data_IF_127163361479
#
_entry.id   IF_127163361479
#
_cell.length_a   1.000
_cell.length_b   1.000
_cell.length_c   1.000
_cell.angle_alpha   90.00
_cell.angle_beta   90.00
_cell.angle_gamma   90.00
#
_symmetry.space_group_name_H-M   'P 1'
#
loop_
_entity.id
_entity.type
_entity.pdbx_description
1 polymer ?
#
# COMPACT_ATOMS: atom_id res chain seq x y z
N UNK A 1 -0.97 7.92 13.35
CA UNK A 1 -2.05 8.17 13.92
C UNK A 1 -3.17 9.26 13.07
N UNK A 2 -4.83 8.30 14.04
CA UNK A 2 -5.98 9.15 13.19
C UNK A 2 -5.72 10.45 13.20
N UNK A 3 -6.06 11.19 11.90
CA UNK A 3 -5.93 12.33 11.67
C UNK A 3 -4.81 12.99 11.95
N UNK A 4 -3.24 12.82 11.54
CA UNK A 4 -2.30 13.08 11.68
C UNK A 4 -1.85 14.35 10.80
N UNK A 5 -2.71 13.98 9.55
CA UNK A 5 -2.88 14.60 8.21
C UNK A 5 -3.99 15.51 8.03
N UNK A 6 -4.62 15.89 9.22
CA UNK A 6 -5.75 16.46 8.91
C UNK A 6 -5.45 18.39 8.51
N UNK A 7 -4.36 18.79 8.39
CA UNK A 7 -3.80 20.01 7.69
C UNK A 7 -2.44 19.63 7.23
N UNK A 8 -2.08 20.24 6.05
CA UNK A 8 -0.90 19.89 5.55
C UNK A 8 0.03 20.76 6.91
N UNK A 9 0.18 21.53 7.98
CA UNK A 9 1.10 21.49 8.44
C UNK A 9 1.33 20.46 9.90
N UNK A 10 -0.21 20.00 10.29
CA UNK A 10 0.21 18.75 10.69
C UNK A 10 0.35 17.95 10.58
N UNK A 11 0.36 17.29 9.31
CA UNK A 11 1.10 16.34 8.04
C UNK A 11 2.22 16.20 8.42
N UNK A 12 2.85 17.86 8.48
CA UNK A 12 4.89 18.13 8.45
C UNK A 12 5.04 17.90 9.65
N UNK A 13 4.65 17.95 10.82
CA UNK A 13 4.40 18.16 11.64
C UNK A 13 4.60 16.25 12.70
N UNK A 14 3.80 15.62 12.00
CA UNK A 14 3.54 13.97 12.48
C UNK A 14 4.96 13.76 11.34
N UNK A 15 5.24 14.13 10.22
CA UNK A 15 6.42 13.01 9.55
C UNK A 15 7.72 14.01 9.66
N UNK A 16 7.76 15.72 10.35
CA UNK A 16 8.95 15.74 10.83
C UNK A 16 9.79 14.59 12.04
N UNK A 17 8.27 14.25 12.96
CA UNK A 17 8.49 13.45 14.37
C UNK A 17 9.00 11.57 14.00
N UNK A 18 8.06 11.47 12.53
CA UNK A 18 8.87 10.01 12.17
C UNK A 18 10.11 10.10 11.60
N UNK A 19 10.72 10.88 11.11
CA UNK A 19 12.10 11.23 10.12
C UNK A 19 13.11 11.92 11.34
N UNK A 20 12.95 12.20 12.57
CA UNK A 20 13.35 12.65 13.62
C UNK A 20 13.87 11.30 14.16
N UNK A 21 12.80 10.18 14.12
CA UNK A 21 12.76 8.77 14.99
C UNK A 21 13.63 8.01 14.32
N UNK A 22 13.96 8.30 13.14
CA UNK A 22 14.85 7.39 12.37
C UNK A 22 13.94 6.84 11.04
N UNK A 23 12.75 7.60 10.43
CA UNK A 23 11.94 6.80 9.40
C UNK A 23 12.69 7.82 8.29
N UNK A 24 13.14 7.23 7.02
CA UNK A 24 13.06 7.78 5.80
C UNK A 24 11.77 8.08 5.07
N UNK A 25 10.96 7.97 5.32
CA UNK A 25 9.62 8.47 4.18
C UNK A 25 8.10 8.50 5.18
N UNK A 26 7.44 9.58 5.12
CA UNK A 26 6.39 8.97 5.44
C UNK A 26 5.02 8.98 4.85
N UNK A 27 3.93 8.02 5.16
CA UNK A 27 2.57 7.37 4.32
C UNK A 27 1.78 8.14 4.77
N UNK A 28 0.88 8.43 3.43
CA UNK A 28 -0.34 8.78 4.33
C UNK A 28 -1.61 8.15 2.85
N UNK A 29 -2.58 8.00 3.64
CA UNK A 29 -3.83 7.16 2.69
C UNK A 29 -4.71 8.45 2.01
N UNK A 30 -4.67 8.05 0.94
CA UNK A 30 -6.19 8.51 -0.07
C UNK A 30 -5.60 9.71 -0.75
N UNK A 31 -6.26 10.20 -1.96
CA UNK A 31 -6.29 11.10 -3.32
C UNK A 31 -7.29 12.46 -2.94
N UNK A 32 -8.08 12.26 -1.95
CA UNK A 32 -8.99 13.72 -1.82
C UNK A 32 -7.95 14.85 -2.27
N UNK A 33 -8.44 16.51 -2.64
CA UNK A 33 -8.05 17.31 -2.30
C UNK A 33 -7.19 17.74 -1.07
N UNK A 34 -7.76 17.13 -0.77
CA UNK A 34 -6.82 18.24 1.01
C UNK A 34 -5.92 16.63 1.15
N UNK A 35 -5.67 15.52 0.81
CA UNK A 35 -4.93 14.86 0.89
C UNK A 35 -3.45 15.27 -0.09
N UNK A 36 -3.92 15.60 -1.46
CA UNK A 36 -3.23 15.84 -2.28
C UNK A 36 -2.77 17.11 -1.79
N UNK A 37 -3.02 17.98 -1.31
CA UNK A 37 -2.23 19.36 -0.75
C UNK A 37 -1.39 19.07 0.55
N UNK A 38 -1.74 18.09 1.26
CA UNK A 38 -0.99 17.65 2.47
C UNK A 38 0.71 16.50 1.48
N UNK A 39 0.10 16.04 0.75
CA UNK A 39 1.31 15.01 0.23
C UNK A 39 2.44 16.12 -0.65
N UNK A 40 1.74 17.86 -1.14
CA UNK A 40 2.55 18.56 -2.11
C UNK A 40 3.50 19.28 -0.96
N UNK A 41 2.69 19.57 0.13
CA UNK A 41 3.12 20.49 0.90
C UNK A 41 4.66 19.63 1.69
N UNK A 42 4.31 18.64 1.63
CA UNK A 42 5.43 17.78 2.36
C UNK A 42 6.67 17.25 1.35
N UNK A 43 6.22 17.13 -0.02
CA UNK A 43 7.30 17.27 -1.08
C UNK A 43 8.30 18.37 -0.81
N UNK A 44 7.17 19.84 -1.08
CA UNK A 44 7.80 20.85 -1.55
C UNK A 44 9.12 21.02 -0.41
N UNK A 45 8.97 20.37 0.59
CA UNK A 45 9.68 20.58 1.90
C UNK A 45 10.92 19.39 1.84
N UNK A 46 10.87 18.77 1.36
CA UNK A 46 12.04 17.60 0.96
C UNK A 46 11.72 16.60 1.69
N UNK A 47 10.37 16.17 2.26
CA UNK A 47 9.54 14.56 3.02
C UNK A 47 9.52 13.90 1.97
N UNK A 48 10.32 12.84 1.72
CA UNK A 48 9.91 11.68 0.84
C UNK A 48 8.46 11.04 1.11
N UNK A 49 7.18 11.04 0.32
CA UNK A 49 6.16 10.48 0.79
C UNK A 49 5.82 9.49 0.18
N UNK A 50 5.45 8.18 0.56
CA UNK A 50 4.46 6.59 0.42
C UNK A 50 2.74 7.13 0.11
N UNK A 51 2.50 7.48 -0.79
CA UNK A 51 0.73 7.76 -1.05
C UNK A 51 0.50 5.92 -0.95
N UNK A 52 -1.24 5.74 0.07
CA UNK A 52 -1.74 4.90 -0.51
C UNK A 52 -2.78 4.67 -0.88
N UNK A 53 -3.50 3.69 -1.75
CA UNK A 53 -4.71 4.02 -2.89
C UNK A 53 -5.31 2.51 -2.84
N UNK A 54 -6.28 2.05 -2.49
CA UNK A 54 -7.35 1.46 -3.06
C UNK A 54 -7.58 0.87 -1.50
N UNK A 55 -7.63 -0.43 -0.95
CA UNK A 55 -8.31 -0.51 0.59
C UNK A 55 -7.45 0.53 1.54
N UNK A 56 -8.19 1.53 2.05
CA UNK A 56 -7.23 2.31 3.23
C UNK A 56 -7.81 1.98 4.34
N UNK A 57 -6.69 1.77 5.40
CA UNK A 57 -7.39 0.93 6.37
C UNK A 57 -8.17 2.43 7.39
N UNK A 58 -8.11 3.34 7.39
CA UNK A 58 -8.00 4.69 8.17
C UNK A 58 -9.61 4.83 7.65
N UNK A 59 -9.93 4.31 6.53
CA UNK A 59 -10.70 5.19 5.45
C UNK A 59 -12.29 3.36 5.74
N UNK A 60 -12.17 2.23 6.76
CA UNK A 60 -12.70 0.90 6.56
C UNK A 60 -14.10 0.88 6.41
N UNK A 61 -14.16 2.29 7.22
CA UNK A 61 -15.92 2.45 8.39
C UNK A 61 -16.61 3.06 6.87
N UNK A 62 -15.89 4.04 6.18
CA UNK A 62 -16.58 4.42 4.49
C UNK A 62 -16.89 3.98 3.71
N UNK A 63 -15.85 2.79 3.50
CA UNK A 63 -15.51 1.97 2.44
C UNK A 63 -16.60 0.85 2.29
N UNK A 64 -17.39 0.49 3.74
CA UNK A 64 -18.06 -0.39 4.58
C UNK A 64 -17.39 -1.63 4.82
N UNK A 65 -16.37 -1.73 4.80
CA UNK A 65 -15.58 -2.66 5.51
C UNK A 65 -14.16 -3.36 4.84
N UNK A 66 -13.74 -4.33 4.74
CA UNK A 66 -12.72 -4.57 4.08
C UNK A 66 -13.41 -5.00 2.51
N UNK A 67 -12.31 -4.34 1.92
CA UNK A 67 -13.12 -4.64 0.36
C UNK A 67 -12.40 -4.62 -0.79
N UNK A 68 -12.39 -5.09 -2.13
CA UNK A 68 -11.77 -5.05 -2.89
C UNK A 68 -11.86 -4.00 -3.54
N UNK A 69 -11.08 -3.06 -4.04
CA UNK A 69 -11.29 -1.52 -4.81
C UNK A 69 -11.31 -1.33 -5.78
N UNK A 70 -11.69 -0.42 -6.79
CA UNK A 70 -11.24 -0.61 -8.59
C UNK A 70 -11.97 -2.21 -8.86
N UNK A 71 -13.02 -2.32 -8.45
CA UNK A 71 -13.60 -3.67 -9.02
C UNK A 71 -14.71 -3.31 -10.46
N UNK A 72 -15.21 -1.98 -10.58
CA UNK A 72 -16.16 -1.43 -11.50
C UNK A 72 -15.57 -0.55 -13.07
N UNK A 73 -15.60 -0.56 -13.67
CA UNK A 73 -15.01 0.66 -14.90
C UNK A 73 -15.01 1.72 -14.12
N UNK A 74 -16.00 2.44 -13.62
CA UNK A 74 -15.78 3.61 -12.72
C UNK A 74 -15.02 3.83 -11.64
N UNK A 75 -15.00 3.20 -10.63
CA UNK A 75 -14.06 2.71 -9.65
C UNK A 75 -12.41 2.91 -10.40
N UNK A 76 -12.31 2.01 -10.86
CA UNK A 76 -11.15 1.59 -11.74
C UNK A 76 -10.63 2.66 -12.54
N UNK A 77 -11.10 3.17 -13.18
CA UNK A 77 -10.91 4.62 -13.58
C UNK A 77 -10.41 5.99 -12.57
N UNK A 78 -11.38 5.96 -11.44
CA UNK A 78 -11.23 6.75 -10.48
C UNK A 78 -9.82 6.12 -9.82
N UNK A 79 -9.74 5.12 -9.78
CA UNK A 79 -8.63 4.65 -9.29
C UNK A 79 -6.98 5.14 -10.13
N UNK A 80 -6.83 4.93 -11.02
CA UNK A 80 -5.88 5.33 -12.20
C UNK A 80 -5.86 6.90 -12.07
N UNK A 81 -6.64 7.61 -11.92
CA UNK A 81 -6.79 8.94 -11.78
C UNK A 81 -6.08 9.45 -10.19
N UNK A 82 -6.45 9.01 -8.99
CA UNK A 82 -6.02 9.08 -7.93
C UNK A 82 -4.95 8.71 -8.23
N UNK A 83 -3.96 7.70 -8.49
CA UNK A 83 -2.79 7.41 -8.62
C UNK A 83 -2.02 8.16 -9.29
N UNK A 84 -2.53 9.19 -10.69
CA UNK A 84 -1.54 9.69 -11.02
C UNK A 84 -1.76 10.79 -10.56
N UNK A 85 -2.73 11.54 -9.90
CA UNK A 85 -2.74 12.42 -8.68
C UNK A 85 -1.69 12.33 -7.68
N UNK A 86 -1.89 11.55 -7.00
CA UNK A 86 -0.68 11.92 -5.83
C UNK A 86 1.03 11.77 -6.64
N UNK A 87 0.96 11.16 -7.54
CA UNK A 87 2.72 11.38 -8.11
C UNK A 87 2.60 12.77 -8.62
N UNK A 88 1.87 13.12 -9.12
CA UNK A 88 1.74 14.72 -9.27
C UNK A 88 1.81 15.50 -8.05
N UNK A 89 1.52 15.56 -7.53
CA UNK A 89 1.42 15.71 -6.38
C UNK A 89 2.77 15.55 -5.37
N UNK A 90 3.89 14.80 -6.19
CA UNK A 90 5.25 14.81 -5.58
C UNK A 90 5.30 13.54 -4.67
N UNK A 91 4.60 12.39 -4.45
CA UNK A 91 4.45 11.01 -4.34
C UNK A 91 6.01 10.64 -4.94
N UNK A 92 6.74 9.92 -3.98
CA UNK A 92 7.74 9.25 -4.38
C UNK A 92 7.36 7.02 -4.39
N UNK A 93 6.44 7.12 -3.78
CA UNK A 93 5.78 5.25 -4.25
C UNK A 93 4.78 5.33 -3.59
N UNK A 94 4.00 4.67 -4.48
CA UNK A 94 2.83 4.22 -4.16
C UNK A 94 2.16 3.03 -3.76
N UNK A 95 1.56 2.46 -2.58
CA UNK A 95 1.00 1.16 -1.87
C UNK A 95 -0.24 1.12 -2.99
N UNK A 96 -0.52 -0.33 -3.22
CA UNK A 96 -1.82 -0.40 -3.83
C UNK A 96 -1.99 -1.72 -2.85
N UNK A 97 -3.43 -1.39 -2.27
CA UNK A 97 -4.14 -2.62 -1.49
C UNK A 97 -5.38 -3.40 -1.89
N UNK A 98 -5.66 -4.35 -1.78
CA UNK A 98 -6.86 -4.84 -2.30
C UNK A 98 -7.19 -4.02 -3.38
N UNK A 99 -6.80 -4.64 -4.59
CA UNK A 99 -7.09 -3.72 -6.23
C UNK A 99 -6.80 -5.09 -6.82
N UNK A 100 -7.96 -5.23 -7.70
CA UNK A 100 -7.67 -6.10 -8.91
C UNK A 100 -6.70 -6.35 -10.01
N UNK A 101 -5.73 -7.07 -10.17
CA UNK A 101 -4.23 -7.60 -10.25
C UNK A 101 -3.76 -6.57 -11.32
N UNK A 102 -5.50 -6.78 -12.34
CA UNK A 102 -5.30 -6.47 -14.00
C UNK A 102 -5.12 -4.74 -13.93
N UNK A 103 -6.21 -4.28 -12.87
CA UNK A 103 -5.57 -2.81 -12.73
C UNK A 103 -4.55 -2.05 -11.96
N UNK A 104 -4.16 -3.24 -10.86
CA UNK A 104 -2.63 -2.75 -10.43
C UNK A 104 -1.55 -2.43 -11.03
N UNK A 105 -1.70 -3.80 -12.24
CA UNK A 105 -0.62 -3.87 -13.81
C UNK A 105 -0.50 -2.61 -14.42
N UNK A 106 -1.76 -2.23 -14.60
CA UNK A 106 -2.29 -0.84 -15.39
C UNK A 106 -1.65 0.30 -15.17
N UNK A 107 -1.94 0.74 -13.26
CA UNK A 107 -1.34 1.64 -12.86
C UNK A 107 0.05 1.48 -13.01
N UNK A 108 0.77 0.47 -12.31
CA UNK A 108 2.06 0.01 -12.34
C UNK A 108 3.04 0.94 -13.59
N UNK A 109 1.87 0.31 -14.50
CA UNK A 109 3.03 1.00 -16.06
C UNK A 109 2.55 2.09 -16.37
N UNK A 110 1.67 2.88 -15.88
CA UNK A 110 1.17 4.33 -16.20
C UNK A 110 2.40 5.15 -15.19
N UNK A 111 2.77 4.67 -14.00
CA UNK A 111 3.59 5.75 -13.05
C UNK A 111 4.53 5.38 -13.14
N UNK A 112 5.43 6.78 -13.26
CA UNK A 112 6.90 6.80 -13.27
C UNK A 112 7.43 6.15 -11.37
N UNK A 113 6.72 6.61 -10.51
CA UNK A 113 7.04 5.94 -8.91
C UNK A 113 6.97 4.54 -8.57
N UNK A 114 8.03 3.99 -8.47
CA UNK A 114 7.46 2.58 -8.32
C UNK A 114 6.28 2.21 -7.24
N UNK A 115 5.27 1.05 -7.83
CA UNK A 115 4.56 0.67 -6.57
C UNK A 115 4.40 -0.72 -6.14
N UNK A 116 4.39 -0.54 -4.77
CA UNK A 116 4.18 -2.07 -3.38
C UNK A 116 2.97 -2.41 -3.62
N UNK A 117 2.77 -3.64 -3.83
CA UNK A 117 1.60 -4.47 -3.98
C UNK A 117 1.29 -5.41 -2.42
N UNK A 118 -0.30 -5.17 -1.97
CA UNK A 118 -0.41 -5.90 -1.13
C UNK A 118 -2.02 -6.26 -1.54
N UNK A 119 -1.79 -7.23 -1.78
CA UNK A 119 -3.16 -8.09 -2.33
C UNK A 119 -3.68 -7.41 -3.99
N UNK A 120 -2.47 -7.33 -4.44
CA UNK A 120 -2.87 -6.22 -5.96
C UNK A 120 -2.27 -7.32 -6.46
N UNK A 121 -1.55 -8.39 -6.97
CA UNK A 121 -1.01 -9.23 -7.72
C UNK A 121 0.29 -9.08 -7.95
N UNK A 122 0.70 -9.71 -8.72
CA UNK A 122 2.14 -9.81 -8.82
C UNK A 122 2.85 -8.63 -9.82
N UNK A 123 1.99 -7.94 -10.48
CA UNK A 123 2.78 -7.05 -11.22
C UNK A 123 3.40 -5.28 -10.98
N UNK A 124 3.02 -5.42 -9.46
CA UNK A 124 3.82 -4.24 -8.56
C UNK A 124 5.32 -4.44 -8.94
N UNK A 125 6.11 -2.94 -8.78
CA UNK A 125 7.64 -3.17 -8.44
C UNK A 125 7.60 -4.06 -7.27
N UNK A 126 6.82 -4.16 -6.66
CA UNK A 126 7.26 -4.54 -5.19
C UNK A 126 6.25 -5.40 -4.60
N UNK A 127 6.30 -5.97 -3.01
CA UNK A 127 5.57 -6.53 -2.40
C UNK A 127 5.60 -6.41 -0.91
N UNK A 128 4.00 -5.79 -0.29
CA UNK A 128 4.43 -6.11 0.86
C UNK A 128 3.48 -6.78 1.64
N UNK A 129 4.25 -7.66 2.93
CA UNK A 129 2.57 -7.99 4.31
C UNK A 129 2.93 -7.62 5.74
N UNK A 130 1.73 -7.34 6.15
CA UNK A 130 2.14 -7.37 7.51
C UNK A 130 2.62 -8.48 7.90
N UNK A 131 3.48 -7.98 9.49
CA UNK A 131 4.46 -9.25 9.83
C UNK A 131 3.48 -10.34 10.49
N UNK A 132 2.66 -9.81 10.90
CA UNK A 132 1.44 -11.45 11.57
C UNK A 132 0.57 -12.21 10.46
N UNK A 133 0.55 -11.40 9.20
CA UNK A 133 0.52 -12.07 7.77
C UNK A 133 1.44 -13.27 7.43
N UNK A 134 2.47 -12.62 7.26
CA UNK A 134 4.23 -13.63 6.89
C UNK A 134 4.20 -14.27 8.07
N UNK A 135 4.11 -14.64 9.36
CA UNK A 135 4.16 -15.40 10.14
C UNK A 135 3.15 -16.26 10.39
N UNK A 136 1.86 -15.63 9.86
CA UNK A 136 0.39 -16.74 10.35
C UNK A 136 -0.19 -16.77 11.94
N UNK A 137 0.32 -15.57 12.10
CA UNK A 137 -0.23 -15.35 13.11
C UNK A 137 -1.86 -15.22 13.22
N UNK A 138 -2.35 -15.88 13.70
CA UNK A 138 -4.09 -15.63 14.00
C UNK A 138 -4.53 -14.73 15.06
N UNK A 139 -5.39 -13.40 14.31
CA UNK A 139 -5.80 -12.39 15.05
C UNK A 139 -7.07 -12.92 15.63
N UNK A 140 -7.29 -14.20 15.17
CA UNK A 140 -9.16 -14.44 15.28
C UNK A 140 -10.30 -13.97 14.30
N UNK A 141 -9.60 -12.93 13.44
CA UNK A 141 -10.18 -12.76 12.15
C UNK A 141 -10.02 -13.59 11.06
N UNK A 142 -10.86 -13.32 10.15
CA UNK A 142 -10.88 -14.14 9.02
C UNK A 142 -9.77 -13.89 7.92
N UNK A 143 -8.67 -14.68 7.50
CA UNK A 143 -7.67 -14.44 7.09
C UNK A 143 -7.98 -13.93 5.54
N UNK A 144 -7.28 -12.97 5.36
CA UNK A 144 -7.10 -12.51 3.89
C UNK A 144 -7.06 -13.57 2.51
N UNK A 145 -7.62 -13.44 1.43
CA UNK A 145 -7.06 -14.11 0.17
C UNK A 145 -5.63 -14.16 -0.05
N UNK A 146 -5.22 -12.69 -0.02
CA UNK A 146 -3.40 -12.13 -0.64
C UNK A 146 -2.89 -12.86 0.87
N UNK A 147 -3.11 -13.37 1.97
CA UNK A 147 -2.04 -13.73 2.97
C UNK A 147 -1.88 -15.00 2.74
N UNK A 148 -0.21 -15.52 2.64
CA UNK A 148 0.61 -16.79 2.85
C UNK A 148 1.25 -16.76 4.11
N UNK A 149 1.27 -17.72 4.92
CA UNK A 149 1.78 -18.30 5.59
C UNK A 149 3.17 -18.65 5.61
N UNK A 150 4.01 -18.19 5.58
CA UNK A 150 5.67 -18.66 5.26
C UNK A 150 6.79 -18.96 6.57
N UNK A 151 5.84 -18.98 7.60
CA UNK A 151 6.63 -19.51 8.72
C UNK A 151 6.66 -21.16 8.61
N UNK A 152 5.10 -21.61 8.73
CA UNK A 152 4.62 -23.15 8.45
C UNK A 152 5.69 -24.01 7.42
N UNK A 153 6.67 -22.93 6.54
CA UNK A 153 7.85 -24.19 5.76
C UNK A 153 9.27 -23.29 5.61
N UNK A 154 9.23 -21.94 6.60
CA UNK A 154 10.48 -21.44 6.70
C UNK A 154 10.78 -22.20 8.38
N UNK A 155 10.48 -22.90 8.99
CA UNK A 155 11.02 -23.40 10.49
C UNK A 155 11.77 -22.29 11.58
N UNK A 156 11.60 -20.83 10.89
CA UNK A 156 11.81 -20.29 11.93
C UNK A 156 11.26 -18.92 11.01
N UNK A 157 11.54 -17.37 12.37
CA UNK A 157 10.90 -16.39 12.20
C UNK A 157 11.71 -16.03 10.91
N UNK A 158 12.85 -15.92 10.93
CA UNK A 158 13.88 -15.44 10.17
C UNK A 158 13.65 -15.93 9.12
N UNK A 159 14.18 -17.60 8.34
CA UNK A 159 13.50 -18.54 7.55
C UNK A 159 11.92 -17.90 6.62
N UNK A 160 11.23 -17.72 7.60
CA UNK A 160 9.74 -17.13 6.81
C UNK A 160 10.38 -15.73 6.29
N UNK A 161 10.82 -15.08 6.85
CA UNK A 161 11.10 -13.71 6.24
C UNK A 161 12.22 -14.12 4.73
N UNK A 162 13.02 -14.42 5.10
CA UNK A 162 13.95 -15.33 3.46
C UNK A 162 12.83 -15.53 2.90
N UNK A 163 12.46 -16.76 2.71
CA UNK A 163 11.30 -16.90 2.38
C UNK A 163 10.67 -16.06 1.46
N UNK A 164 9.78 -15.41 2.05
CA UNK A 164 8.86 -14.21 1.99
C UNK A 164 9.50 -13.94 0.48
N UNK A 165 10.90 -13.02 1.05
CA UNK A 165 11.43 -11.90 0.23
C UNK A 165 12.37 -13.00 -1.07
N UNK A 166 12.23 -14.11 -1.00
CA UNK A 166 12.90 -15.24 -2.16
C UNK A 166 11.34 -14.92 -3.27
N UNK A 167 10.43 -15.51 -2.37
CA UNK A 167 9.26 -15.68 -3.84
C UNK A 167 8.67 -14.33 -4.11
N UNK A 168 9.11 -13.58 -3.57
CA UNK A 168 8.91 -12.10 -4.05
C UNK A 168 9.44 -11.68 -5.27
N UNK A 169 10.80 -12.32 -5.03
CA UNK A 169 12.36 -11.96 -6.51
C UNK A 169 11.90 -12.97 -6.98
N UNK A 170 11.67 -13.94 -7.24
CA UNK A 170 11.75 -15.22 -7.89
C UNK A 170 9.95 -15.30 -9.01
N UNK A 171 9.16 -14.25 -8.23
CA UNK A 171 7.36 -13.99 -8.66
C UNK A 171 6.96 -15.27 -8.44
N UNK A 172 7.27 -15.79 -7.14
CA UNK A 172 6.26 -17.09 -6.94
C UNK A 172 5.28 -16.77 -6.05
N UNK A 173 5.14 -15.00 -5.37
CA UNK A 173 4.29 -14.87 -4.73
C UNK A 173 4.01 -13.30 -5.08
N UNK A 174 2.58 -12.68 -5.39
CA UNK A 174 1.74 -13.35 -4.51
C UNK A 174 1.50 -14.28 -6.15
N UNK A 175 0.92 -15.25 -6.01
CA UNK A 175 -0.04 -16.28 -7.20
C UNK A 175 -1.47 -16.07 -7.14
N UNK A 176 -1.83 -16.63 -8.20
CA UNK A 176 -3.23 -16.51 -8.84
C UNK A 176 -4.47 -17.07 -7.35
N UNK A 177 -4.10 -17.64 -6.35
CA UNK A 177 -4.50 -17.86 -5.18
C UNK A 177 -4.81 -16.80 -4.48
N UNK A 178 -3.81 -15.78 -4.54
CA UNK A 178 -3.33 -14.87 -3.45
C UNK A 178 -3.74 -13.62 -4.42
N UNK A 179 -4.11 -13.05 -5.28
CA UNK A 179 -4.08 -12.27 -6.05
C UNK A 179 -6.11 -12.13 -5.98
N UNK A 180 -6.74 -10.85 -6.57
CA UNK A 180 -7.84 -10.45 -6.74
C UNK A 180 -7.85 -10.16 -8.19
N UNK A 181 -9.10 -10.33 -8.98
CA UNK A 181 -9.63 -10.21 -9.95
C UNK A 181 -10.51 -9.00 -10.27
#
# INVERSE_FOLDING_TARGET
PFQADATPERALDAATRFLQAGATMAKLEGATPHKLDAIRYLAEREVPVCAHLGLTPQSVLRLGGFRVQGRDDRAAARLREDARAVQEAGASLLVLECVPSALAAAITGELRIPTIGIGAGPQCDGQVLVLHDVLGLDSGHRRPKFVRDFLAGGGSVEGAFRAYADAVRDGSFPDAAHSYE
#
